data_IF_666712692417
#
_entry.id   IF_666712692417
#
_cell.length_a   1.000
_cell.length_b   1.000
_cell.length_c   1.000
_cell.angle_alpha   90.00
_cell.angle_beta   90.00
_cell.angle_gamma   90.00
#
_symmetry.space_group_name_H-M   'P 1'
#
loop_
_entity.id
_entity.type
_entity.pdbx_description
1 polymer ?
#
# COMPACT_ATOMS: atom_id res chain seq x y z
N UNK A 1 -19.18 15.04 -5.88
CA UNK A 1 -19.56 13.07 -6.13
C UNK A 1 -18.73 12.73 -5.67
N UNK A 2 -18.67 11.66 -4.55
CA UNK A 2 -17.49 10.89 -4.21
C UNK A 2 -17.56 9.88 -4.97
N UNK A 3 -16.05 9.72 -5.35
CA UNK A 3 -15.94 8.18 -6.00
C UNK A 3 -14.60 7.63 -5.59
N UNK A 4 -14.55 8.03 -4.30
CA UNK A 4 -13.20 7.01 -3.79
C UNK A 4 -13.31 5.63 -3.61
N UNK A 5 -14.39 5.28 -3.41
CA UNK A 5 -14.56 3.43 -3.28
C UNK A 5 -14.24 3.09 -4.40
N UNK A 6 -15.05 3.84 -5.14
CA UNK A 6 -15.36 3.15 -7.17
C UNK A 6 -13.80 3.24 -7.82
N UNK A 7 -12.94 4.02 -7.28
CA UNK A 7 -11.78 4.18 -7.32
C UNK A 7 -10.93 3.30 -6.67
N UNK A 8 -11.28 2.43 -5.66
CA UNK A 8 -10.46 1.53 -4.85
C UNK A 8 -10.80 0.15 -5.90
N UNK A 9 -12.40 -0.05 -5.58
CA UNK A 9 -12.42 -1.01 -6.94
C UNK A 9 -11.35 -1.31 -8.09
N UNK A 10 -10.64 -0.20 -8.59
CA UNK A 10 -10.21 -0.50 -10.00
C UNK A 10 -8.50 -1.50 -8.94
N UNK A 11 -8.29 -1.34 -8.17
CA UNK A 11 -6.74 -2.68 -7.22
C UNK A 11 -7.23 -3.67 -7.69
N UNK A 12 -8.46 -4.28 -8.17
CA UNK A 12 -8.78 -5.62 -8.82
C UNK A 12 -8.35 -5.87 -10.35
N UNK A 13 -8.13 -4.52 -10.83
CA UNK A 13 -8.03 -4.62 -12.47
C UNK A 13 -6.50 -4.26 -12.67
N UNK A 14 -5.88 -4.09 -11.66
CA UNK A 14 -4.24 -3.85 -11.57
C UNK A 14 -3.73 -5.60 -11.67
N UNK A 15 -2.95 -5.27 -12.60
CA UNK A 15 -2.03 -6.82 -12.68
C UNK A 15 -1.11 -6.81 -12.01
N UNK A 16 -0.48 -7.20 -11.00
CA UNK A 16 1.42 -7.21 -10.56
C UNK A 16 1.84 -8.29 -11.27
N UNK A 17 3.19 -7.89 -11.56
CA UNK A 17 4.60 -8.68 -12.08
C UNK A 17 4.74 -8.39 -13.92
N UNK A 18 4.33 -7.13 -13.66
CA UNK A 18 4.46 -6.66 -15.35
C UNK A 18 6.08 -6.84 -15.41
N UNK A 19 6.33 -7.30 -17.01
CA UNK A 19 7.47 -7.49 -17.31
C UNK A 19 8.33 -8.80 -16.06
N UNK A 20 7.95 -9.71 -15.77
CA UNK A 20 8.69 -10.36 -14.80
C UNK A 20 7.82 -12.04 -14.57
N UNK A 21 8.37 -12.95 -14.10
CA UNK A 21 7.51 -13.93 -14.24
C UNK A 21 6.68 -14.31 -13.17
N UNK A 22 5.91 -14.83 -13.49
CA UNK A 22 4.81 -15.34 -12.11
C UNK A 22 4.23 -16.61 -12.29
N UNK A 23 3.77 -17.31 -11.61
CA UNK A 23 3.44 -18.73 -11.61
C UNK A 23 1.78 -18.87 -11.65
N UNK A 24 1.27 -17.63 -10.64
CA UNK A 24 -0.17 -17.42 -10.12
C UNK A 24 -0.34 -16.32 -10.85
N UNK A 25 -1.24 -15.40 -11.82
CA UNK A 25 -1.29 -14.27 -11.59
C UNK A 25 -2.31 -13.97 -10.40
N UNK A 26 -1.72 -12.38 -9.99
CA UNK A 26 -2.00 -11.68 -9.20
C UNK A 26 -2.49 -10.09 -9.40
N UNK A 27 -3.72 -9.74 -9.16
CA UNK A 27 -3.69 -8.19 -8.94
C UNK A 27 -4.19 -7.68 -7.49
N UNK A 28 -3.48 -6.32 -7.32
CA UNK A 28 -3.55 -5.48 -6.43
C UNK A 28 -4.26 -5.51 -5.31
N UNK A 29 -5.40 -5.78 -4.96
CA UNK A 29 -6.23 -5.97 -4.04
C UNK A 29 -5.90 -7.03 -3.52
N UNK A 30 -6.06 -8.60 -4.60
CA UNK A 30 -5.74 -9.84 -3.61
C UNK A 30 -4.64 -9.96 -2.87
N UNK A 31 -3.86 -8.96 -3.34
CA UNK A 31 -2.06 -8.76 -3.30
C UNK A 31 -1.81 -7.74 -1.04
N UNK A 32 -3.02 -6.72 -1.26
CA UNK A 32 -3.11 -6.21 -0.56
C UNK A 32 -3.78 -6.99 0.69
N UNK A 33 -4.81 -7.36 0.39
CA UNK A 33 -5.21 -8.98 1.23
C UNK A 33 -4.20 -9.62 1.98
N UNK A 34 -3.34 -9.93 1.12
CA UNK A 34 -2.52 -10.98 1.38
C UNK A 34 -1.62 -10.57 2.23
N UNK A 35 -0.94 -9.14 2.13
CA UNK A 35 -0.08 -7.95 2.36
C UNK A 35 -1.21 -7.83 4.48
N UNK A 36 -1.83 -7.60 4.49
CA UNK A 36 -3.05 -7.44 5.64
C UNK A 36 -2.59 -8.56 6.78
N UNK A 37 -3.02 -9.84 5.86
CA UNK A 37 -2.83 -10.56 6.88
C UNK A 37 -1.74 -11.26 7.61
N UNK A 38 -0.33 -10.65 6.71
CA UNK A 38 0.96 -11.03 6.67
C UNK A 38 1.26 -10.18 8.49
N UNK A 39 0.76 -8.77 7.57
CA UNK A 39 1.21 -7.91 8.85
C UNK A 39 0.49 -7.39 10.00
N UNK A 40 -0.84 -8.68 10.01
CA UNK A 40 -1.31 -8.90 11.41
C UNK A 40 -0.58 -9.36 12.39
N UNK A 41 -0.09 -10.99 11.52
CA UNK A 41 0.67 -11.19 12.37
C UNK A 41 2.11 -11.28 12.64
N UNK A 42 2.79 -10.41 11.94
CA UNK A 42 4.19 -9.52 12.05
C UNK A 42 4.07 -8.69 13.52
N UNK A 43 2.70 -7.91 13.55
CA UNK A 43 2.35 -6.96 14.68
C UNK A 43 2.36 -7.24 15.97
N UNK A 44 1.08 -8.78 15.86
CA UNK A 44 1.02 -9.25 17.27
C UNK A 44 2.62 -9.77 17.47
N UNK A 45 3.49 -10.63 16.68
CA UNK A 45 4.51 -11.29 17.01
C UNK A 45 5.16 -9.79 17.53
N UNK A 46 5.49 -8.85 16.94
CA UNK A 46 6.27 -7.69 17.43
C UNK A 46 5.58 -7.24 19.12
N UNK A 47 4.60 -6.94 19.07
CA UNK A 47 4.05 -6.69 20.18
C UNK A 47 4.15 -7.80 21.47
N UNK A 48 3.91 -8.90 21.01
CA UNK A 48 3.99 -10.28 22.13
C UNK A 48 5.31 -10.70 22.08
N UNK A 49 6.50 -10.64 21.50
CA UNK A 49 7.96 -11.46 21.82
C UNK A 49 8.41 -10.57 21.52
N UNK A 50 8.56 -9.19 20.93
CA UNK A 50 9.47 -8.10 20.86
C UNK A 50 8.97 -6.87 21.85
N UNK A 51 7.83 -7.12 22.69
CA UNK A 51 7.32 -5.76 23.07
C UNK A 51 7.64 -4.49 22.73
N UNK A 52 7.42 -4.75 21.33
CA UNK A 52 7.54 -3.38 20.47
C UNK A 52 6.04 -2.25 20.99
N UNK A 53 5.80 -1.65 20.87
CA UNK A 53 4.76 -0.58 20.86
C UNK A 53 4.42 -0.18 19.46
N UNK A 54 3.44 -0.85 18.81
CA UNK A 54 2.97 -1.54 17.93
C UNK A 54 1.43 -1.91 17.63
N UNK A 55 0.46 -1.05 17.54
CA UNK A 55 -1.16 -1.03 17.27
C UNK A 55 -0.87 -2.20 15.49
N UNK A 56 -1.38 -3.48 16.03
CA UNK A 56 -1.56 -4.53 15.46
C UNK A 56 -3.00 -4.11 13.68
N UNK A 57 -4.44 -3.56 14.82
CA UNK A 57 -4.46 -2.79 13.52
C UNK A 57 -4.58 -1.85 12.71
N UNK A 58 -3.93 -1.13 13.10
CA UNK A 58 -2.92 -0.19 12.26
C UNK A 58 -2.14 -0.87 11.55
N UNK A 59 -1.59 -1.52 11.66
CA UNK A 59 -0.36 -2.19 10.73
C UNK A 59 -0.94 -2.57 9.36
N UNK A 60 -2.29 -3.23 9.91
CA UNK A 60 -3.32 -3.88 9.13
C UNK A 60 -4.01 -3.02 8.18
N UNK A 61 -4.44 -1.86 8.73
CA UNK A 61 -5.21 -1.13 7.55
C UNK A 61 -3.65 -0.03 6.83
N UNK A 62 -3.08 0.03 7.42
CA UNK A 62 -1.86 0.50 6.38
C UNK A 62 -1.14 -0.46 5.20
N UNK A 63 -1.70 -1.85 5.18
CA UNK A 63 -0.84 -3.02 4.22
C UNK A 63 -2.64 -2.64 3.27
N UNK A 64 -3.72 -2.62 4.30
CA UNK A 64 -4.65 -2.44 3.01
C UNK A 64 -5.14 -1.66 2.18
N UNK A 65 -4.20 -0.30 2.83
CA UNK A 65 -3.93 0.88 1.61
C UNK A 65 -2.98 1.18 1.20
N UNK A 66 -1.63 0.43 1.14
CA UNK A 66 -0.31 0.59 0.94
C UNK A 66 -0.52 1.11 -0.64
N UNK A 67 -0.68 0.47 -1.43
CA UNK A 67 -1.06 0.61 -2.96
C UNK A 67 -2.68 1.10 -3.47
N UNK A 68 -3.06 1.65 -2.86
CA UNK A 68 -3.92 2.53 -2.81
C UNK A 68 -3.95 3.60 -3.85
N UNK A 69 -2.73 4.12 -3.84
CA UNK A 69 -2.35 5.48 -5.34
C UNK A 69 -2.34 4.57 -6.62
N UNK A 70 -2.21 3.14 -6.99
CA UNK A 70 -2.07 2.60 -8.13
C UNK A 70 -3.24 2.97 -8.86
N UNK A 71 -4.22 2.81 -8.33
CA UNK A 71 -5.66 2.83 -8.98
C UNK A 71 -5.49 4.00 -10.26
N UNK A 72 -4.81 5.01 -9.94
CA UNK A 72 -4.47 5.68 -10.86
C UNK A 72 -3.26 6.27 -11.47
N UNK A 73 -2.14 5.60 -10.72
CA UNK A 73 -0.93 5.16 -11.21
C UNK A 73 -0.44 4.20 -12.51
N UNK A 74 -1.20 3.13 -11.53
CA UNK A 74 -1.06 1.55 -12.28
C UNK A 74 0.23 1.38 -11.49
N UNK A 75 0.57 -0.11 -11.75
CA UNK A 75 1.39 -0.67 -11.39
C UNK A 75 2.70 -0.36 -12.12
N UNK A 76 3.51 0.12 -12.23
CA UNK A 76 4.77 0.34 -12.61
C UNK A 76 5.97 -1.24 -12.51
N UNK A 77 6.40 -1.38 -13.33
CA UNK A 77 7.23 -2.66 -13.48
C UNK A 77 8.26 -2.40 -12.62
N UNK A 78 8.68 -3.37 -11.62
CA UNK A 78 9.96 -2.79 -10.61
C UNK A 78 11.29 -2.82 -11.67
N UNK A 79 11.61 -3.55 -12.75
CA UNK A 79 13.09 -3.31 -13.51
C UNK A 79 12.70 -1.80 -14.21
N UNK A 80 11.68 -0.65 -14.32
CA UNK A 80 11.75 0.06 -14.88
C UNK A 80 11.62 1.64 -13.69
N UNK A 81 10.85 1.08 -12.57
CA UNK A 81 10.87 1.70 -11.18
C UNK A 81 12.12 1.78 -10.78
N UNK A 82 13.00 1.08 -10.79
CA UNK A 82 14.18 1.36 -10.37
C UNK A 82 15.68 1.63 -11.12
N UNK A 83 14.89 1.75 -12.44
CA UNK A 83 16.44 1.76 -13.46
C UNK A 83 17.43 2.42 -13.51
N UNK A 84 16.99 4.21 -13.00
CA UNK A 84 17.38 5.14 -12.25
C UNK A 84 17.10 5.74 -11.27
N UNK A 85 17.60 6.77 -10.47
CA UNK A 85 17.31 7.70 -9.66
C UNK A 85 16.22 8.68 -9.83
N UNK A 86 16.69 9.22 -11.41
CA UNK A 86 15.77 10.29 -11.54
C UNK A 86 14.04 9.91 -11.86
N UNK A 87 14.23 9.10 -12.78
CA UNK A 87 12.94 7.89 -12.69
C UNK A 87 12.34 7.54 -11.50
N UNK A 88 12.98 7.23 -10.16
CA UNK A 88 12.58 6.85 -8.85
C UNK A 88 12.43 7.76 -8.50
N UNK A 89 12.29 9.58 -8.41
CA UNK A 89 12.05 10.50 -7.78
C UNK A 89 10.80 10.68 -8.27
N UNK A 90 10.92 10.74 -9.61
CA UNK A 90 9.43 11.16 -10.65
C UNK A 90 8.27 10.58 -10.19
N UNK A 91 8.69 9.20 -9.95
CA UNK A 91 7.63 8.12 -10.03
C UNK A 91 7.25 8.31 -8.17
N UNK A 92 7.88 8.78 -7.01
CA UNK A 92 7.42 8.91 -5.99
C UNK A 92 6.96 10.33 -5.80
N UNK A 93 7.16 11.10 -6.65
CA UNK A 93 6.29 12.44 -6.83
C UNK A 93 4.88 12.24 -6.86
N UNK A 94 5.01 11.21 -7.87
CA UNK A 94 3.56 11.07 -8.80
C UNK A 94 2.37 10.57 -8.08
N UNK A 95 3.35 8.96 -7.19
CA UNK A 95 2.35 8.46 -6.03
C UNK A 95 1.87 9.11 -5.15
N UNK A 96 2.72 10.36 -4.22
CA UNK A 96 2.37 11.31 -3.30
C UNK A 96 1.06 12.09 -4.00
N UNK A 97 1.26 13.15 -5.31
CA UNK A 97 0.42 13.09 -5.49
C UNK A 97 -1.21 12.02 -6.06
N UNK A 98 -0.77 10.95 -6.55
CA UNK A 98 -2.13 10.12 -6.62
C UNK A 98 -3.34 10.01 -5.20
N UNK A 99 -2.23 9.86 -4.34
CA UNK A 99 -2.51 8.84 -3.26
C UNK A 99 -3.42 10.48 -2.55
N UNK A 100 -3.02 11.54 -2.40
CA UNK A 100 -3.26 13.04 -2.03
C UNK A 100 -4.99 13.10 -2.73
N UNK A 101 -4.94 12.97 -4.37
CA UNK A 101 -5.72 13.04 -5.40
C UNK A 101 -6.90 11.94 -4.70
N UNK A 102 -6.48 10.69 -4.39
CA UNK A 102 -7.51 9.84 -4.39
C UNK A 102 -8.42 10.23 -2.73
N UNK A 103 -7.58 10.68 -1.80
CA UNK A 103 -7.91 11.25 -0.33
C UNK A 103 -8.89 12.14 -0.63
N UNK A 104 -8.79 13.12 -1.79
CA UNK A 104 -9.17 14.18 -2.10
C UNK A 104 -10.69 14.34 -2.45
N UNK A 105 -11.27 12.51 -3.31
CA UNK A 105 -12.38 12.06 -3.65
C UNK A 105 -12.94 11.33 -2.20
N UNK A 106 -12.73 11.72 -0.79
CA UNK A 106 -13.65 11.94 0.29
C UNK A 106 -14.49 12.98 0.49
N UNK A 107 -15.43 12.85 1.59
CA UNK A 107 -16.08 13.58 1.81
C UNK A 107 -15.00 14.37 2.75
N UNK A 108 -15.22 16.01 2.78
CA UNK A 108 -13.88 16.36 3.92
C UNK A 108 -14.14 16.21 5.62
N UNK A 109 -15.37 15.70 5.98
CA UNK A 109 -15.41 15.03 7.24
C UNK A 109 -14.96 13.93 7.43
N UNK A 110 -14.54 12.85 6.45
CA UNK A 110 -14.08 11.61 6.79
C UNK A 110 -12.50 11.81 6.18
N UNK A 111 -11.99 13.15 5.84
CA UNK A 111 -10.81 12.81 5.41
C UNK A 111 -9.70 12.49 6.57
N UNK A 112 -9.74 13.06 7.50
CA UNK A 112 -9.06 12.47 9.09
C UNK A 112 -9.54 11.38 9.65
N UNK A 113 -9.75 10.70 8.99
CA UNK A 113 -10.15 9.37 9.21
C UNK A 113 -9.63 8.03 8.62
N UNK A 114 -8.85 8.53 7.00
CA UNK A 114 -8.57 7.73 6.14
C UNK A 114 -7.08 8.36 5.57
N UNK A 115 -7.06 9.44 6.47
CA UNK A 115 -5.60 10.20 6.03
C UNK A 115 -4.29 9.29 6.52
N UNK A 116 -4.06 8.95 7.64
CA UNK A 116 -3.31 8.37 8.42
C UNK A 116 -2.39 7.07 7.39
N UNK A 117 -3.56 6.39 6.95
CA UNK A 117 -3.42 4.85 5.80
C UNK A 117 -3.04 5.23 4.55
N UNK A 118 -3.49 6.45 4.08
CA UNK A 118 -3.17 6.57 2.83
C UNK A 118 -1.70 7.72 2.52
N UNK A 119 -2.11 8.53 3.26
CA UNK A 119 -0.78 9.25 3.48
C UNK A 119 0.18 8.99 5.20
N UNK A 120 0.68 7.39 5.24
CA UNK A 120 0.98 7.12 6.06
C UNK A 120 2.44 8.11 6.58
N UNK A 121 2.68 8.18 8.21
CA UNK A 121 4.10 8.18 8.45
C UNK A 121 4.90 7.32 8.25
N UNK A 122 6.10 7.17 7.47
CA UNK A 122 6.85 6.58 6.65
C UNK A 122 8.25 6.08 7.59
N UNK A 123 8.00 6.85 8.42
CA UNK A 123 9.11 6.70 10.04
C UNK A 123 8.65 6.27 10.99
N UNK A 124 7.40 5.45 10.93
CA UNK A 124 6.76 4.94 11.92
C UNK A 124 6.94 3.37 11.65
N UNK A 125 7.31 2.42 13.64
CA UNK A 125 7.19 0.99 13.38
C UNK A 125 6.32 0.31 12.58
N UNK A 126 4.68 0.75 12.61
CA UNK A 126 3.97 0.23 12.35
C UNK A 126 4.15 0.05 10.70
N UNK A 127 4.63 1.08 9.70
CA UNK A 127 5.06 1.39 8.27
C UNK A 127 5.72 0.61 7.80
N UNK A 128 6.97 0.14 9.00
CA UNK A 128 8.17 -0.72 8.67
C UNK A 128 7.33 -1.95 8.75
N UNK A 129 6.62 -2.30 9.53
CA UNK A 129 5.87 -4.13 9.49
C UNK A 129 4.85 -4.26 8.16
N UNK A 130 4.14 -3.34 7.35
CA UNK A 130 3.52 -2.72 6.65
C UNK A 130 4.57 -3.48 5.36
N UNK A 131 6.31 -2.82 5.04
CA UNK A 131 7.13 -2.86 4.24
C UNK A 131 7.39 -4.25 4.17
N UNK A 132 7.70 -4.72 5.73
CA UNK A 132 8.17 -6.03 5.60
C UNK A 132 6.98 -7.24 5.30
N UNK A 133 5.83 -7.22 5.59
CA UNK A 133 4.47 -8.08 5.14
C UNK A 133 4.77 -7.99 3.69
N UNK A 134 4.96 -6.63 2.91
CA UNK A 134 4.40 -6.51 1.55
C UNK A 134 5.87 -7.45 0.80
N UNK A 135 6.72 -7.50 1.15
CA UNK A 135 7.76 -8.16 0.75
C UNK A 135 7.83 -9.60 1.37
N UNK A 136 7.26 -10.31 1.93
CA UNK A 136 7.01 -11.46 2.44
C UNK A 136 5.80 -11.77 1.83
N UNK A 137 4.47 -11.21 0.85
CA UNK A 137 3.21 -11.44 0.32
C UNK A 137 4.39 -11.70 -1.23
N UNK A 138 5.15 -11.06 -1.38
CA UNK A 138 6.03 -11.65 -2.70
C UNK A 138 6.42 -12.74 -3.29
N UNK A 139 7.37 -13.28 -2.19
CA UNK A 139 7.64 -14.49 -2.34
C UNK A 139 6.92 -15.67 -2.32
#
# INVERSE_FOLDING_TARGET
MNHFFAYLDRLRLIRRWGLMRNTVPENDMEHSMQTALIAHGLAVLAKRRHQRDVNPERVVMLALYHDSGEVITGDLPTPVKYKNPLIQDAYRGLEAQARQQLLDMLPTDMQADFQPYILPDETSDEWLLDKAADRISAY
#
